data_IF_292025596362
#
_entry.id   IF_292025596362
#
_cell.length_a   1.000
_cell.length_b   1.000
_cell.length_c   1.000
_cell.angle_alpha   90.00
_cell.angle_beta   90.00
_cell.angle_gamma   90.00
#
_symmetry.space_group_name_H-M   'P 1'
#
loop_
_entity.id
_entity.type
_entity.pdbx_description
1 polymer ?
#
# COMPACT_ATOMS: atom_id res chain seq x y z
N UNK A 1 -15.36 4.21 12.95
CA UNK A 1 -14.34 4.35 11.57
C UNK A 1 -15.62 4.03 9.91
N UNK A 2 -16.51 3.29 10.15
CA UNK A 2 -17.28 3.00 9.07
C UNK A 2 -18.26 3.56 8.05
N UNK A 3 -18.14 5.28 8.61
CA UNK A 3 -19.14 5.68 7.79
C UNK A 3 -18.35 6.56 6.76
N UNK A 4 -16.59 7.05 6.75
CA UNK A 4 -16.07 7.58 6.47
C UNK A 4 -16.14 7.35 4.69
N UNK A 5 -16.40 8.54 3.82
CA UNK A 5 -16.80 8.13 2.66
C UNK A 5 -15.53 8.57 1.72
N UNK A 6 -15.38 8.06 0.71
CA UNK A 6 -14.10 8.65 0.14
C UNK A 6 -14.81 10.04 -0.78
N UNK A 7 -13.85 10.92 -0.80
CA UNK A 7 -14.18 12.28 -1.73
C UNK A 7 -14.31 12.21 -3.31
N UNK A 8 -15.55 12.71 -3.65
CA UNK A 8 -15.83 12.50 -5.58
C UNK A 8 -15.31 13.64 -6.22
N UNK A 9 -14.71 14.94 -5.51
CA UNK A 9 -14.21 15.81 -6.21
C UNK A 9 -12.79 15.73 -6.06
N UNK A 10 -12.64 16.63 -7.61
CA UNK A 10 -11.10 17.45 -7.53
C UNK A 10 -10.31 16.17 -8.79
N UNK A 11 -10.92 14.90 -9.47
CA UNK A 11 -10.81 14.09 -10.17
C UNK A 11 -9.06 12.87 -10.02
N UNK A 12 -9.09 13.31 -8.32
CA UNK A 12 -7.86 12.55 -7.60
C UNK A 12 -7.80 11.12 -8.41
N UNK A 13 -9.06 10.55 -8.82
CA UNK A 13 -8.53 8.35 -8.74
C UNK A 13 -8.13 8.75 -10.11
N UNK A 14 -8.61 9.83 -11.09
CA UNK A 14 -7.49 9.65 -12.66
C UNK A 14 -5.98 10.70 -12.65
N UNK A 15 -5.98 11.72 -12.00
CA UNK A 15 -4.62 12.05 -11.20
C UNK A 15 -3.92 11.01 -10.53
N UNK A 16 -4.61 10.34 -9.56
CA UNK A 16 -3.70 9.01 -8.80
C UNK A 16 -3.19 7.91 -9.54
N UNK A 17 -4.25 7.22 -10.67
CA UNK A 17 -3.52 6.24 -11.57
C UNK A 17 -2.72 6.98 -12.65
N UNK A 18 -2.87 8.21 -12.71
CA UNK A 18 -1.42 8.38 -13.52
C UNK A 18 -0.56 8.94 -13.12
N UNK A 19 -0.68 9.39 -11.91
CA UNK A 19 0.69 9.75 -11.37
C UNK A 19 1.40 7.82 -11.32
N UNK A 20 0.85 6.80 -10.91
CA UNK A 20 1.42 5.73 -10.47
C UNK A 20 1.57 4.74 -11.86
N UNK A 21 0.97 5.11 -13.05
CA UNK A 21 2.02 5.03 -14.65
C UNK A 21 3.08 5.68 -14.88
N UNK A 22 2.71 6.69 -14.31
CA UNK A 22 4.15 7.63 -14.99
C UNK A 22 5.58 7.09 -13.88
N UNK A 23 5.30 6.69 -12.79
CA UNK A 23 6.12 6.24 -12.13
C UNK A 23 6.56 4.77 -12.22
N UNK A 24 5.90 4.23 -12.65
CA UNK A 24 5.92 2.51 -12.67
C UNK A 24 6.18 2.01 -14.24
N UNK A 25 5.42 2.04 -14.82
CA UNK A 25 5.14 1.95 -16.59
C UNK A 25 6.89 1.26 -16.56
N UNK A 26 7.77 1.30 -16.23
CA UNK A 26 8.89 1.13 -16.09
C UNK A 26 9.56 0.14 -15.27
N UNK A 27 8.85 -0.77 -14.87
CA UNK A 27 9.50 -1.36 -13.98
C UNK A 27 9.10 -2.62 -14.25
N UNK A 28 10.16 -4.02 -13.97
CA UNK A 28 10.15 -4.85 -14.93
C UNK A 28 8.28 -5.78 -14.81
N UNK A 29 7.83 -5.22 -13.21
CA UNK A 29 6.93 -5.87 -12.98
C UNK A 29 4.78 -5.21 -13.02
N UNK A 30 5.33 -4.17 -13.50
CA UNK A 30 4.14 -3.49 -13.86
C UNK A 30 2.56 -3.76 -14.29
N UNK A 31 3.36 -4.29 -15.49
CA UNK A 31 2.19 -4.85 -16.72
C UNK A 31 1.30 -6.56 -15.93
N UNK A 32 1.78 -6.87 -15.05
CA UNK A 32 1.75 -8.35 -14.44
C UNK A 32 0.26 -7.81 -13.42
N UNK A 33 0.80 -6.40 -12.92
CA UNK A 33 0.05 -6.06 -11.24
C UNK A 33 -0.97 -5.03 -12.03
N UNK A 34 -0.94 -4.26 -12.76
CA UNK A 34 -1.56 -2.78 -13.37
C UNK A 34 -2.86 -3.13 -13.34
N UNK A 35 -3.18 -4.44 -14.22
CA UNK A 35 -4.49 -4.74 -14.44
C UNK A 35 -5.63 -4.99 -12.74
N UNK A 36 -4.60 -5.42 -11.82
CA UNK A 36 -5.80 -5.20 -11.15
C UNK A 36 -5.56 -4.36 -10.28
N UNK A 37 -4.85 -3.59 -9.82
CA UNK A 37 -4.68 -2.53 -9.22
C UNK A 37 -5.61 -1.22 -9.51
N UNK A 38 -5.61 -0.99 -10.86
CA UNK A 38 -6.39 -0.22 -11.53
C UNK A 38 -7.73 0.27 -11.59
N UNK A 39 -8.68 -0.89 -11.21
CA UNK A 39 -10.11 -0.96 -10.69
C UNK A 39 -10.56 -0.04 -9.88
N UNK A 40 -9.10 -0.03 -8.20
CA UNK A 40 -9.52 1.19 -7.57
C UNK A 40 -9.53 2.66 -8.01
N UNK A 41 -9.23 2.79 -9.09
CA UNK A 41 -8.51 3.96 -9.42
C UNK A 41 -10.06 4.44 -10.51
N UNK A 42 -10.68 3.25 -10.89
CA UNK A 42 -11.94 3.85 -11.98
C UNK A 42 -12.86 3.52 -11.39
N UNK A 43 -13.31 2.15 -10.68
CA UNK A 43 -14.25 2.11 -9.86
C UNK A 43 -14.88 3.61 -8.43
N UNK A 44 -16.45 3.65 -8.50
CA UNK A 44 -16.76 4.09 -7.43
C UNK A 44 -16.84 3.20 -6.54
N UNK A 45 -15.87 3.32 -5.11
CA UNK A 45 -16.26 2.87 -3.58
C UNK A 45 -16.08 3.75 -2.66
N UNK A 46 -17.77 3.38 -2.25
CA UNK A 46 -17.94 4.55 -1.33
C UNK A 46 -17.64 5.00 0.29
N UNK A 47 -16.88 3.87 0.57
CA UNK A 47 -16.82 3.94 1.82
C UNK A 47 -15.05 3.79 1.53
N UNK A 48 -14.41 4.47 2.56
CA UNK A 48 -12.95 4.64 2.67
C UNK A 48 -12.28 3.03 3.70
N UNK A 49 -13.18 2.65 4.09
CA UNK A 49 -13.05 1.35 4.77
C UNK A 49 -13.19 -0.07 3.82
N UNK A 50 -13.97 0.38 3.26
CA UNK A 50 -14.11 -0.89 1.87
C UNK A 50 -12.92 -0.94 1.10
N UNK A 51 -12.55 0.41 0.89
CA UNK A 51 -11.80 0.95 -0.39
C UNK A 51 -10.09 -0.21 0.26
N UNK A 52 -10.12 0.49 1.65
CA UNK A 52 -8.59 0.10 2.39
C UNK A 52 -8.86 -1.40 2.73
N UNK A 53 -9.60 -2.19 2.78
CA UNK A 53 -9.57 -3.77 3.28
C UNK A 53 -9.41 -4.24 1.85
N UNK A 54 -10.24 -4.13 0.72
CA UNK A 54 -10.01 -4.50 -0.79
C UNK A 54 -8.41 -4.34 -1.13
N UNK A 55 -7.68 -3.28 -0.85
CA UNK A 55 -6.52 -3.05 -1.52
C UNK A 55 -5.39 -3.50 -0.46
N UNK A 56 -5.64 -3.92 0.84
CA UNK A 56 -5.27 -5.11 1.86
C UNK A 56 -5.19 -6.26 1.31
N UNK A 57 -6.08 -6.84 0.91
CA UNK A 57 -6.81 -8.48 0.60
C UNK A 57 -5.89 -8.40 -0.96
N UNK A 58 -5.94 -6.98 -2.10
CA UNK A 58 -5.14 -7.67 -2.99
C UNK A 58 -3.43 -7.24 -2.85
N UNK A 59 -3.17 -6.54 -2.11
CA UNK A 59 -1.46 -6.58 -2.17
C UNK A 59 -1.05 -8.08 -1.34
N UNK A 60 -2.29 -7.90 -0.19
CA UNK A 60 -1.68 -9.29 0.64
C UNK A 60 -1.57 -10.84 -0.40
N UNK A 61 -2.52 -10.77 -1.20
CA UNK A 61 -2.64 -11.69 -2.35
C UNK A 61 -1.56 -11.77 -3.15
N UNK A 62 -0.82 -10.78 -3.43
CA UNK A 62 0.28 -10.21 -4.51
C UNK A 62 1.45 -11.37 -3.67
N UNK A 63 1.56 -10.76 -2.34
CA UNK A 63 2.68 -11.08 -1.73
C UNK A 63 2.55 -12.37 -0.82
N UNK A 64 1.92 -13.08 -1.23
CA UNK A 64 0.83 -14.58 -0.49
C UNK A 64 0.99 -14.57 1.23
N UNK A 65 0.34 -13.14 1.83
CA UNK A 65 0.15 -13.48 3.10
C UNK A 65 -0.92 -13.76 3.31
N UNK A 66 -0.97 -15.07 3.58
CA UNK A 66 -2.18 -15.57 4.74
C UNK A 66 -2.85 -15.56 6.03
N UNK A 67 -2.25 -14.73 6.66
CA UNK A 67 -2.65 -14.26 7.94
C UNK A 67 -4.00 -13.74 7.81
N UNK A 68 -5.11 -14.38 8.55
CA UNK A 68 -6.29 -14.23 8.62
C UNK A 68 -6.71 -12.48 9.37
N UNK A 69 -6.86 -11.85 8.48
CA UNK A 69 -7.31 -10.12 9.04
C UNK A 69 -8.96 -10.34 9.70
N UNK A 70 -9.33 -9.68 10.33
CA UNK A 70 -10.44 -9.51 11.70
C UNK A 70 -10.48 -8.06 12.26
N UNK A 71 -11.79 -7.68 11.50
CA UNK A 71 -12.11 -6.55 12.36
C UNK A 71 -12.36 -6.78 13.72
N UNK A 72 -11.92 -5.81 14.29
CA UNK A 72 -12.38 -5.44 15.80
C UNK A 72 -13.73 -4.98 16.22
N UNK A 73 -14.32 -5.72 16.97
CA UNK A 73 -15.97 -5.25 17.50
C UNK A 73 -15.78 -3.91 17.89
N UNK A 74 -15.06 -3.63 18.33
CA UNK A 74 -14.70 -1.86 19.39
C UNK A 74 -13.41 -1.86 19.03
N UNK A 75 -13.08 -0.38 19.49
CA UNK A 75 -11.16 0.74 19.91
C UNK A 75 -11.26 0.11 20.94
N UNK A 76 -9.92 -0.47 20.96
CA UNK A 76 -9.38 -0.60 22.39
C UNK A 76 -8.85 0.20 22.53
N UNK A 77 -8.78 1.38 23.76
CA UNK A 77 -7.99 2.71 23.70
C UNK A 77 -6.34 1.97 24.41
N UNK A 78 -6.95 1.41 25.71
CA UNK A 78 -5.90 0.38 26.56
C UNK A 78 -4.96 -0.71 26.09
N UNK A 79 -4.15 -0.62 25.73
CA UNK A 79 -3.30 -1.89 24.54
C UNK A 79 -3.15 -3.22 25.77
N UNK A 80 -3.72 -4.47 25.77
CA UNK A 80 -3.06 -5.42 26.58
C UNK A 80 -1.79 -5.36 26.54
N UNK A 81 -1.37 -6.08 27.47
CA UNK A 81 0.56 -6.56 28.05
C UNK A 81 0.57 -7.45 26.63
N UNK A 82 1.69 -7.60 26.17
CA UNK A 82 2.59 -8.83 24.88
C UNK A 82 1.45 -8.48 24.12
N UNK A 83 0.78 -7.01 23.81
CA UNK A 83 0.13 -6.80 22.37
C UNK A 83 1.08 -5.44 21.67
N UNK A 84 2.07 -5.74 20.68
CA UNK A 84 2.00 -4.51 20.09
C UNK A 84 1.34 -3.70 19.07
N UNK A 85 0.95 -2.52 19.72
CA UNK A 85 -0.08 -1.46 19.19
C UNK A 85 1.26 -0.82 17.83
N UNK A 86 0.29 -1.09 16.28
CA UNK A 86 1.07 -0.49 15.42
C UNK A 86 0.30 0.76 14.85
N UNK A 87 -0.78 1.13 15.35
CA UNK A 87 -1.90 2.41 15.07
C UNK A 87 -0.92 3.65 14.71
N UNK A 88 -0.15 4.14 15.46
CA UNK A 88 0.64 5.23 15.35
C UNK A 88 2.11 4.74 14.81
N UNK A 89 2.57 3.80 14.09
CA UNK A 89 3.85 3.18 14.03
C UNK A 89 4.23 4.05 12.48
N UNK A 90 2.86 4.66 11.72
CA UNK A 90 3.46 5.14 10.68
C UNK A 90 2.54 6.79 10.72
N UNK A 91 3.52 7.31 10.94
CA UNK A 91 3.13 9.25 10.86
C UNK A 91 3.75 10.27 9.74
N UNK A 92 2.77 10.87 9.21
CA UNK A 92 3.50 11.79 8.27
C UNK A 92 4.28 12.79 8.77
N UNK A 93 4.04 13.01 10.08
CA UNK A 93 5.15 14.15 10.31
C UNK A 93 6.36 13.67 11.03
N UNK A 94 6.31 12.36 11.48
CA UNK A 94 7.15 11.42 12.23
C UNK A 94 8.00 10.59 10.91
N UNK A 95 9.38 10.78 11.33
CA UNK A 95 9.99 9.31 10.36
C UNK A 95 9.62 8.24 11.09
N UNK A 96 9.92 7.04 10.77
CA UNK A 96 9.38 5.77 10.97
C UNK A 96 10.90 5.12 10.89
N UNK A 97 10.74 4.87 12.65
CA UNK A 97 11.98 4.00 12.67
C UNK A 97 12.75 3.08 11.82
N UNK A 98 11.48 2.10 10.94
CA UNK A 98 11.87 1.01 9.63
C UNK A 98 12.82 1.49 8.77
N UNK A 99 13.76 0.72 9.07
CA UNK A 99 14.29 0.62 7.86
C UNK A 99 14.48 -0.51 6.88
N UNK A 100 13.77 0.46 5.43
CA UNK A 100 13.53 -1.02 4.69
C UNK A 100 14.91 -1.43 3.94
N UNK A 101 14.95 -2.58 3.97
CA UNK A 101 16.49 -3.78 3.29
C UNK A 101 16.30 -2.90 1.99
N UNK A 102 17.49 -2.77 1.50
CA UNK A 102 17.34 -2.05 -0.12
C UNK A 102 17.32 -3.20 -1.28
N UNK A 103 16.42 -2.90 -2.16
CA UNK A 103 16.27 -4.12 -3.45
C UNK A 103 16.52 -3.14 -4.28
N UNK A 104 15.84 -3.95 -5.43
CA UNK A 104 16.06 -2.60 -6.82
C UNK A 104 15.31 -1.93 -7.13
N UNK A 105 15.50 -0.35 -7.63
CA UNK A 105 14.16 0.51 -7.62
C UNK A 105 14.42 1.16 -9.30
N UNK A 106 14.03 0.81 -9.78
CA UNK A 106 13.98 1.43 -11.45
C UNK A 106 14.86 2.90 -11.32
N UNK A 107 14.65 4.08 -10.53
CA UNK A 107 14.95 5.21 -10.24
C UNK A 107 15.98 5.31 -9.58
N UNK A 108 16.74 4.36 -9.16
CA UNK A 108 17.68 4.33 -8.18
C UNK A 108 19.00 4.92 -8.82
N UNK A 109 19.50 4.51 -9.84
CA UNK A 109 20.75 5.34 -10.59
C UNK A 109 20.62 6.87 -10.55
N UNK A 110 18.98 7.93 -11.08
CA UNK A 110 19.03 8.86 -10.47
C UNK A 110 18.61 9.38 -9.42
N UNK A 111 17.98 8.89 -8.53
CA UNK A 111 17.52 9.34 -6.99
C UNK A 111 18.49 8.70 -5.77
N UNK A 112 19.11 7.62 -6.01
CA UNK A 112 19.91 6.91 -4.78
C UNK A 112 18.41 5.97 -4.50
N UNK A 113 18.77 5.09 -3.85
CA UNK A 113 17.65 3.60 -2.95
C UNK A 113 17.01 4.80 -1.83
N UNK A 114 15.24 5.15 -2.43
CA UNK A 114 14.74 5.74 -1.22
C UNK A 114 13.94 4.56 -0.48
N UNK A 115 14.19 4.72 0.96
CA UNK A 115 13.57 4.14 2.26
C UNK A 115 12.48 4.22 2.04
N UNK A 116 11.63 3.44 2.74
CA UNK A 116 10.36 3.36 2.81
C UNK A 116 8.83 3.97 1.87
N UNK A 117 9.44 3.74 0.64
CA UNK A 117 8.23 4.13 -0.31
C UNK A 117 7.22 3.01 -0.61
N UNK A 118 6.16 3.07 -1.14
CA UNK A 118 5.12 2.51 -0.99
C UNK A 118 5.25 0.93 -1.37
N UNK A 119 4.06 0.09 -0.70
CA UNK A 119 4.54 -1.65 -1.07
C UNK A 119 4.37 -2.07 -2.59
N UNK A 120 3.85 -1.24 -3.34
CA UNK A 120 3.62 -1.36 -4.88
C UNK A 120 4.86 -1.04 -5.80
N UNK A 121 5.92 0.19 -5.10
CA UNK A 121 7.25 0.34 -5.24
C UNK A 121 7.94 -0.98 -5.21
N UNK A 122 7.87 -1.71 -4.36
CA UNK A 122 8.52 -2.89 -3.93
C UNK A 122 7.92 -3.80 -4.69
N UNK A 123 6.47 -4.50 -4.54
CA UNK A 123 5.95 -5.11 -6.14
C UNK A 123 6.17 -5.12 -7.21
N UNK A 124 6.03 -3.91 -7.18
CA UNK A 124 6.35 -3.21 -9.49
C UNK A 124 7.81 -3.67 -9.59
N UNK A 125 8.67 -3.51 -8.09
CA UNK A 125 10.36 -3.88 -9.34
C UNK A 125 10.65 -5.68 -8.82
N UNK A 126 10.41 -5.59 -7.82
CA UNK A 126 10.40 -7.14 -7.40
C UNK A 126 9.60 -8.40 -7.50
N UNK A 127 8.33 -8.14 -7.97
CA UNK A 127 7.15 -9.59 -8.35
C UNK A 127 7.58 -10.02 -7.26
N UNK A 128 7.32 -11.56 -7.18
CA UNK A 128 6.95 -12.56 -6.87
C UNK A 128 8.03 -12.34 -5.35
N UNK A 129 9.31 -11.99 -6.28
CA UNK A 129 10.61 -11.81 -4.87
C UNK A 129 9.91 -10.69 -3.77
N UNK A 130 9.57 -9.79 -3.74
CA UNK A 130 8.93 -8.81 -3.32
C UNK A 130 9.08 -9.43 -1.89
N UNK A 131 8.34 -10.53 -1.13
CA UNK A 131 8.39 -11.08 -0.07
C UNK A 131 9.70 -11.44 0.86
N UNK A 132 10.17 -11.53 -0.01
CA UNK A 132 11.74 -11.57 0.52
C UNK A 132 11.99 -10.25 1.06
N UNK A 133 11.94 -9.45 0.78
CA UNK A 133 12.46 -8.14 1.43
C UNK A 133 11.23 -7.53 2.37
N UNK A 134 10.33 -8.32 3.07
CA UNK A 134 9.27 -7.85 4.30
C UNK A 134 10.47 -8.82 5.44
#
# INVERSE_FOLDING_TARGET
MKDVRIADHGNWRHLHWNAIVSAYSSTPFFEYYADELQPFYEKRISFLVDFNLQLHELICGWLRIEQPTNLSPEYVAEIPEGIADHREAIHPKRPSGFMTRPYYQVFQDKLGFIQNASIIDLVFNMGNEARLWL
#
